data_IF_503720012285
#
_entry.id   IF_503720012285
#
_cell.length_a   1.000
_cell.length_b   1.000
_cell.length_c   1.000
_cell.angle_alpha   90.00
_cell.angle_beta   90.00
_cell.angle_gamma   90.00
#
_symmetry.space_group_name_H-M   'P 1'
#
loop_
_entity.id
_entity.type
_entity.pdbx_description
1 polymer ?
#
# COMPACT_ATOMS: atom_id res chain seq x y z
N UNK A 1 -26.60 -2.89 -10.42
CA UNK A 1 -28.15 -2.92 -9.83
C UNK A 1 -28.05 -1.74 -8.72
N UNK A 2 -28.55 -0.37 -8.76
CA UNK A 2 -28.73 0.31 -7.49
C UNK A 2 -29.91 -0.10 -6.90
N UNK A 3 -28.96 -0.09 -5.61
CA UNK A 3 -29.93 -0.53 -4.49
C UNK A 3 -29.83 0.61 -3.44
N UNK A 4 -31.53 1.17 -3.64
CA UNK A 4 -32.14 2.09 -2.92
C UNK A 4 -31.89 2.54 -1.24
N UNK A 5 -30.90 3.53 -0.79
CA UNK A 5 -30.35 3.89 0.15
C UNK A 5 -31.64 3.49 1.18
N UNK A 6 -32.79 3.42 0.93
CA UNK A 6 -33.66 3.15 1.93
C UNK A 6 -33.75 1.39 3.05
N UNK A 7 -33.20 0.47 1.56
CA UNK A 7 -32.97 -0.86 2.16
C UNK A 7 -31.62 -0.69 2.85
N UNK A 8 -31.23 -0.43 3.21
CA UNK A 8 -30.18 -0.34 3.97
C UNK A 8 -30.47 0.27 5.44
N UNK A 9 -31.17 1.59 5.40
CA UNK A 9 -31.87 2.38 6.41
C UNK A 9 -32.50 1.13 6.95
N UNK A 10 -33.57 0.48 6.26
CA UNK A 10 -34.39 -0.42 6.94
C UNK A 10 -33.86 -1.58 7.44
N UNK A 11 -33.29 -2.20 7.32
CA UNK A 11 -32.78 -3.24 7.40
C UNK A 11 -31.19 -2.97 8.94
N UNK A 12 -30.84 -1.67 9.37
CA UNK A 12 -30.43 -1.10 9.78
C UNK A 12 -30.71 -1.03 11.34
N UNK A 13 -32.10 -0.60 11.12
CA UNK A 13 -33.07 -0.30 11.91
C UNK A 13 -34.31 -1.57 12.18
N UNK A 14 -34.05 -2.57 11.40
CA UNK A 14 -34.45 -4.10 12.08
C UNK A 14 -33.53 -4.56 12.85
N UNK A 15 -32.01 -4.93 12.69
CA UNK A 15 -31.25 -5.34 13.02
C UNK A 15 -31.24 -4.79 14.69
N UNK A 16 -31.10 -3.51 14.40
CA UNK A 16 -31.17 -2.23 16.00
C UNK A 16 -32.20 -2.80 16.53
N UNK A 17 -33.43 -2.92 16.50
CA UNK A 17 -34.52 -3.13 17.12
C UNK A 17 -34.44 -4.61 17.28
N UNK A 18 -34.02 -5.73 17.00
CA UNK A 18 -33.98 -7.67 16.64
C UNK A 18 -32.71 -7.34 18.25
N UNK A 19 -31.41 -6.50 18.09
CA UNK A 19 -30.52 -6.61 19.58
C UNK A 19 -30.87 -6.00 20.22
N UNK A 20 -32.51 -5.25 20.48
CA UNK A 20 -33.04 -4.68 21.80
C UNK A 20 -32.04 -3.29 21.68
N UNK A 21 -31.63 -2.44 20.57
CA UNK A 21 -31.04 -1.71 20.97
C UNK A 21 -31.87 -0.27 20.55
N UNK A 22 -31.53 1.10 21.03
CA UNK A 22 -31.88 2.42 20.81
C UNK A 22 -31.17 2.78 19.52
N UNK A 23 -31.84 3.94 19.23
CA UNK A 23 -30.49 4.69 18.16
C UNK A 23 -29.89 5.27 19.16
N UNK A 24 -30.09 5.53 20.32
CA UNK A 24 -28.87 6.37 21.21
C UNK A 24 -27.65 5.33 21.03
N UNK A 25 -28.28 4.37 21.95
CA UNK A 25 -27.23 3.49 22.71
C UNK A 25 -26.77 3.14 21.36
N UNK A 26 -26.86 2.52 20.17
CA UNK A 26 -26.33 1.93 18.63
C UNK A 26 -25.20 2.79 18.48
N UNK A 27 -25.54 4.83 18.56
CA UNK A 27 -24.89 5.73 18.28
C UNK A 27 -23.59 5.90 19.13
N UNK A 28 -23.76 5.61 20.49
CA UNK A 28 -22.83 5.78 20.98
C UNK A 28 -21.81 4.47 20.93
N UNK A 29 -22.47 3.57 20.68
CA UNK A 29 -21.26 2.02 20.49
C UNK A 29 -20.43 2.14 19.24
N UNK A 30 -21.24 2.84 18.61
CA UNK A 30 -20.44 2.96 17.19
C UNK A 30 -19.59 4.45 16.99
N UNK A 31 -19.63 5.04 18.08
CA UNK A 31 -19.03 6.51 18.04
C UNK A 31 -19.62 7.00 17.00
N UNK A 32 -20.43 6.97 16.15
CA UNK A 32 -21.46 8.50 15.69
C UNK A 32 -22.35 9.04 16.40
N UNK A 33 -23.06 10.07 15.56
CA UNK A 33 -23.94 11.34 16.20
C UNK A 33 -25.09 10.24 16.02
N UNK A 34 -25.96 10.62 17.10
CA UNK A 34 -27.44 9.93 17.00
C UNK A 34 -28.63 10.41 15.63
N UNK A 35 -28.27 11.81 15.18
CA UNK A 35 -28.70 12.36 13.95
C UNK A 35 -28.04 12.34 12.64
N UNK A 36 -26.52 11.88 12.62
CA UNK A 36 -26.23 10.90 11.38
C UNK A 36 -26.56 9.72 11.39
N UNK A 37 -26.39 8.72 12.19
CA UNK A 37 -27.38 7.62 12.06
C UNK A 37 -28.58 7.59 12.15
N UNK A 38 -29.92 8.73 12.23
CA UNK A 38 -31.19 8.56 11.74
C UNK A 38 -31.19 9.17 10.53
N UNK A 39 -30.41 9.86 9.95
CA UNK A 39 -30.17 10.31 8.59
C UNK A 39 -29.80 9.04 7.72
N UNK A 40 -29.07 8.04 8.04
CA UNK A 40 -28.96 6.82 7.37
C UNK A 40 -29.55 5.65 7.63
N UNK A 41 -30.56 5.76 8.57
CA UNK A 41 -32.00 4.58 8.80
C UNK A 41 -33.10 5.25 8.14
N UNK A 42 -33.11 6.41 7.50
CA UNK A 42 -34.11 7.49 6.92
C UNK A 42 -33.66 7.28 5.23
N UNK A 43 -32.63 6.84 5.37
CA UNK A 43 -31.84 7.11 3.45
C UNK A 43 -31.50 8.81 3.30
N UNK A 44 -31.67 9.24 4.26
CA UNK A 44 -31.26 10.77 3.83
C UNK A 44 -29.65 11.07 3.71
N UNK A 45 -28.97 10.30 4.33
CA UNK A 45 -27.27 9.79 4.23
C UNK A 45 -26.73 8.11 3.66
N UNK A 46 -25.67 8.57 2.89
CA UNK A 46 -25.31 7.05 2.32
C UNK A 46 -24.25 6.33 3.26
N UNK A 47 -24.81 5.42 3.95
CA UNK A 47 -23.90 4.81 4.64
C UNK A 47 -22.55 4.37 4.28
N UNK A 48 -21.25 4.33 4.94
CA UNK A 48 -20.09 3.53 4.58
C UNK A 48 -19.84 2.15 4.49
N UNK A 49 -18.97 1.54 3.93
CA UNK A 49 -18.86 0.31 4.54
C UNK A 49 -18.43 0.29 5.80
N UNK A 50 -17.15 0.66 6.05
CA UNK A 50 -16.77 0.90 7.36
C UNK A 50 -18.11 0.71 8.66
N UNK A 51 -18.63 1.89 8.06
CA UNK A 51 -19.62 2.16 9.80
C UNK A 51 -20.45 0.60 9.05
N UNK A 52 -21.00 -0.04 8.11
CA UNK A 52 -21.71 -0.85 8.11
C UNK A 52 -21.51 -2.31 8.62
N UNK A 53 -20.07 -2.55 8.43
CA UNK A 53 -19.41 -3.78 9.46
C UNK A 53 -19.18 -3.05 11.11
N UNK A 54 -18.96 -2.02 11.21
CA UNK A 54 -19.27 -1.82 13.16
C UNK A 54 -20.86 -2.03 13.07
N UNK A 55 -21.75 -1.41 12.95
CA UNK A 55 -23.30 -1.78 12.75
C UNK A 55 -23.11 -2.93 12.82
N UNK A 56 -22.88 -4.11 12.27
CA UNK A 56 -22.86 -5.67 12.08
C UNK A 56 -22.11 -6.60 13.27
N UNK A 57 -20.61 -6.07 13.80
CA UNK A 57 -20.10 -6.39 14.91
C UNK A 57 -20.79 -5.91 16.34
N UNK A 58 -21.47 -4.63 16.08
CA UNK A 58 -22.23 -4.38 17.39
C UNK A 58 -23.58 -4.84 17.74
N UNK A 59 -24.47 -5.57 16.18
CA UNK A 59 -25.40 -5.84 16.65
C UNK A 59 -25.63 -7.07 16.11
N UNK A 60 -24.33 -7.80 16.40
CA UNK A 60 -24.09 -9.59 15.94
C UNK A 60 -24.61 -9.71 15.02
N UNK A 61 -24.60 -8.95 13.65
CA UNK A 61 -24.90 -9.88 12.21
C UNK A 61 -24.35 -9.61 11.58
N UNK A 62 -23.33 -10.35 11.33
CA UNK A 62 -22.64 -10.17 10.20
C UNK A 62 -22.77 -10.65 8.61
N UNK A 63 -22.59 -10.01 7.82
CA UNK A 63 -22.89 -9.69 6.56
C UNK A 63 -24.03 -9.10 6.18
N UNK A 64 -25.16 -8.64 7.13
CA UNK A 64 -26.56 -8.48 6.72
C UNK A 64 -26.29 -7.07 6.39
N UNK A 65 -25.90 -6.05 6.41
CA UNK A 65 -25.37 -4.99 6.12
C UNK A 65 -24.58 -4.39 4.96
N UNK A 66 -23.52 -5.09 4.95
CA UNK A 66 -22.76 -5.28 4.30
C UNK A 66 -23.16 -5.96 3.00
N UNK A 67 -23.77 -6.21 2.87
CA UNK A 67 -24.51 -7.25 1.50
C UNK A 67 -25.53 -6.57 0.66
N UNK A 68 -25.77 -4.99 1.18
CA UNK A 68 -26.69 -3.90 0.76
C UNK A 68 -26.14 -2.68 0.35
N UNK A 69 -24.32 -2.95 0.85
CA UNK A 69 -24.30 -1.45 -0.11
C UNK A 69 -23.67 -2.08 -1.82
N UNK A 70 -23.43 -0.09 -2.32
CA UNK A 70 -23.47 -0.75 -3.40
C UNK A 70 -21.70 -1.54 -4.30
N UNK A 71 -21.97 -2.54 -4.94
CA UNK A 71 -20.32 -2.48 -5.36
C UNK A 71 -19.42 -1.87 -5.98
N UNK A 72 -18.31 -1.54 -5.43
CA UNK A 72 -17.46 -0.25 -6.13
C UNK A 72 -17.44 -0.18 -7.08
N UNK A 73 -17.37 -1.59 -7.87
CA UNK A 73 -16.64 -1.69 -9.55
C UNK A 73 -17.94 -1.42 -10.15
N UNK A 74 -19.21 -0.96 -9.69
CA UNK A 74 -20.00 -0.36 -10.77
C UNK A 74 -20.04 0.78 -11.00
N UNK A 75 -19.19 1.98 -10.30
CA UNK A 75 -19.40 3.19 -10.46
C UNK A 75 -17.60 3.30 -11.48
N UNK A 76 -17.09 2.77 -11.66
CA UNK A 76 -15.78 3.20 -12.70
C UNK A 76 -16.56 3.83 -13.96
N UNK A 77 -17.26 5.17 -14.13
CA UNK A 77 -18.06 5.59 -15.27
C UNK A 77 -18.35 7.35 -14.87
N UNK A 78 -17.24 7.91 -14.90
CA UNK A 78 -17.14 9.27 -15.36
C UNK A 78 -15.17 9.78 -15.41
N UNK A 79 -14.90 9.73 -16.93
CA UNK A 79 -13.62 9.81 -17.00
C UNK A 79 -14.10 11.75 -16.76
N UNK A 80 -13.26 12.06 -15.73
CA UNK A 80 -13.56 13.89 -16.13
C UNK A 80 -11.92 13.59 -17.39
N UNK A 81 -12.46 14.57 -18.17
CA UNK A 81 -12.21 15.19 -19.75
C UNK A 81 -11.22 15.79 -19.32
N UNK A 82 -9.76 15.67 -19.21
CA UNK A 82 -8.90 16.56 -19.48
C UNK A 82 -7.93 16.83 -21.02
N UNK A 83 -8.59 18.07 -21.18
CA UNK A 83 -8.17 18.41 -22.68
C UNK A 83 -6.67 18.31 -22.92
N UNK A 84 -6.53 18.30 -24.45
CA UNK A 84 -4.38 18.35 -24.87
C UNK A 84 -3.77 19.37 -24.44
N UNK A 85 -2.68 19.54 -23.45
CA UNK A 85 -1.36 20.42 -23.17
C UNK A 85 -1.03 21.04 -25.07
N UNK A 86 -1.21 22.25 -25.30
CA UNK A 86 -0.56 22.72 -25.81
C UNK A 86 1.16 22.71 -26.00
N UNK A 87 1.70 22.40 -27.14
CA UNK A 87 2.82 22.63 -27.03
C UNK A 87 3.75 24.00 -27.10
N UNK A 88 4.73 24.22 -25.60
CA UNK A 88 5.72 25.51 -25.75
C UNK A 88 6.59 25.25 -24.97
N UNK A 89 7.32 24.16 -24.49
CA UNK A 89 9.12 25.11 -24.67
C UNK A 89 8.73 26.34 -23.46
N UNK A 90 10.20 26.05 -22.52
CA UNK A 90 11.71 25.38 -22.63
C UNK A 90 12.56 25.77 -21.19
N UNK A 91 13.36 24.55 -21.43
CA UNK A 91 14.76 24.27 -20.50
C UNK A 91 15.13 24.98 -19.24
N UNK A 92 15.06 24.49 -18.77
CA UNK A 92 16.42 24.82 -17.46
C UNK A 92 17.40 23.57 -17.17
N UNK A 93 18.61 23.04 -18.13
CA UNK A 93 19.62 22.23 -17.60
C UNK A 93 20.17 23.02 -16.38
N UNK A 94 20.74 21.41 -16.00
CA UNK A 94 21.33 21.72 -14.82
C UNK A 94 21.81 20.11 -14.53
N UNK A 95 23.52 19.86 -15.50
CA UNK A 95 24.14 18.36 -14.92
C UNK A 95 25.29 18.48 -14.04
N UNK A 96 25.39 17.60 -13.57
CA UNK A 96 26.62 16.97 -13.26
C UNK A 96 25.52 15.12 -12.38
N UNK A 97 26.22 14.15 -12.87
CA UNK A 97 27.64 13.73 -13.03
C UNK A 97 28.38 12.59 -13.23
N UNK A 98 29.83 12.90 -14.26
CA UNK A 98 30.02 12.23 -14.69
C UNK A 98 31.42 12.35 -14.12
N UNK A 99 32.55 11.01 -13.53
CA UNK A 99 33.40 10.70 -13.39
C UNK A 99 34.32 10.16 -11.62
N UNK A 100 34.14 8.97 -12.05
CA UNK A 100 35.41 8.37 -11.19
C UNK A 100 36.61 7.69 -12.12
N UNK A 101 36.79 7.67 -12.78
CA UNK A 101 38.22 7.19 -13.30
C UNK A 101 39.33 8.20 -13.46
N UNK A 102 40.39 7.72 -12.88
CA UNK A 102 41.67 7.85 -12.80
C UNK A 102 42.47 8.50 -12.17
N UNK A 103 43.39 7.90 -11.10
CA UNK A 103 44.57 8.55 -10.48
C UNK A 103 45.71 7.71 -11.03
N UNK A 104 46.59 7.95 -11.86
CA UNK A 104 47.97 7.84 -11.97
C UNK A 104 48.90 6.51 -12.23
N UNK A 105 49.80 6.84 -13.18
CA UNK A 105 50.32 5.36 -14.10
C UNK A 105 51.65 5.13 -13.21
N UNK A 106 51.97 3.84 -13.44
CA UNK A 106 53.07 2.98 -13.14
C UNK A 106 53.16 1.62 -13.86
N UNK A 107 54.48 1.88 -14.48
CA UNK A 107 54.36 0.93 -15.78
C UNK A 107 54.95 -1.05 -15.44
N UNK A 108 54.21 -1.76 -15.79
CA UNK A 108 54.11 -2.88 -17.12
C UNK A 108 54.71 -3.99 -16.26
N UNK A 109 53.93 -5.12 -15.84
CA UNK A 109 54.14 -6.35 -16.82
C UNK A 109 52.79 -7.09 -17.21
N UNK A 110 52.93 -7.49 -18.50
CA UNK A 110 51.74 -8.26 -19.50
C UNK A 110 51.57 -9.73 -18.54
N UNK A 111 50.32 -10.46 -18.52
CA UNK A 111 49.64 -11.92 -18.36
C UNK A 111 48.81 -11.86 -18.53
N UNK A 112 47.89 -12.15 -19.58
CA UNK A 112 46.42 -12.27 -20.09
C UNK A 112 46.94 -14.16 -19.79
N UNK A 113 46.19 -14.84 -19.85
CA UNK A 113 44.50 -14.44 -20.14
C UNK A 113 43.29 -15.22 -19.24
N UNK A 114 42.21 -14.30 -19.37
CA UNK A 114 40.77 -15.27 -19.22
C UNK A 114 40.48 -15.13 -17.60
N UNK A 115 39.34 -14.16 -17.09
CA UNK A 115 38.44 -14.23 -16.57
C UNK A 115 37.31 -13.32 -16.56
N UNK A 116 36.17 -14.16 -16.64
CA UNK A 116 34.89 -13.10 -17.49
C UNK A 116 34.28 -11.83 -15.73
N UNK A 117 35.35 -11.12 -16.07
CA UNK A 117 34.78 -10.12 -14.73
C UNK A 117 33.81 -8.99 -15.20
N UNK A 118 33.19 -8.95 -16.74
CA UNK A 118 32.57 -7.97 -16.95
C UNK A 118 31.38 -7.85 -16.62
N UNK A 119 30.25 -9.02 -16.52
CA UNK A 119 28.67 -8.97 -16.37
C UNK A 119 28.24 -9.36 -15.05
N UNK A 120 29.17 -10.13 -14.03
CA UNK A 120 28.44 -10.35 -12.77
C UNK A 120 29.11 -8.98 -12.34
N UNK A 121 29.79 -8.17 -12.23
CA UNK A 121 29.59 -6.83 -11.56
C UNK A 121 28.91 -5.68 -11.91
N UNK A 122 28.21 -6.27 -13.13
CA UNK A 122 26.73 -4.67 -13.08
C UNK A 122 26.01 -4.98 -12.88
N UNK A 123 25.62 -6.55 -12.88
CA UNK A 123 24.51 -7.05 -12.42
C UNK A 123 24.33 -6.42 -10.87
N UNK A 124 25.43 -6.81 -10.08
CA UNK A 124 26.06 -6.69 -8.75
C UNK A 124 25.83 -4.80 -8.23
N UNK A 125 26.13 -3.99 -9.13
CA UNK A 125 26.49 -2.89 -9.48
C UNK A 125 25.00 -2.18 -9.22
N UNK A 126 23.91 -2.89 -10.22
CA UNK A 126 22.29 -2.36 -10.64
C UNK A 126 21.83 -2.63 -8.93
N UNK A 127 22.29 -4.22 -8.47
CA UNK A 127 21.26 -4.51 -7.25
C UNK A 127 21.78 -3.46 -6.15
N UNK A 128 23.04 -2.84 -6.06
CA UNK A 128 23.64 -1.84 -5.14
C UNK A 128 22.80 -0.96 -5.26
N UNK A 129 22.66 -0.32 -6.62
CA UNK A 129 22.12 1.04 -7.00
C UNK A 129 20.63 0.60 -6.33
N UNK A 130 19.93 -0.29 -6.60
CA UNK A 130 18.44 -0.66 -6.22
C UNK A 130 18.15 -0.74 -4.10
N UNK A 131 18.95 -1.19 -3.78
CA UNK A 131 19.05 -0.84 -2.76
C UNK A 131 19.24 0.31 -1.96
N UNK A 132 19.94 1.37 -2.98
CA UNK A 132 19.92 2.96 -2.66
C UNK A 132 19.21 3.29 -2.71
N UNK A 133 18.12 3.51 -4.05
CA UNK A 133 16.92 3.83 -3.95
C UNK A 133 15.72 3.23 -3.40
N UNK A 134 15.70 1.87 -2.84
CA UNK A 134 14.83 1.58 -1.71
C UNK A 134 14.90 2.42 -0.45
N UNK A 135 16.18 2.81 0.04
CA UNK A 135 16.79 3.41 0.99
C UNK A 135 16.12 4.74 0.85
N UNK A 136 16.33 5.52 0.03
CA UNK A 136 15.91 6.85 -0.12
C UNK A 136 14.57 7.39 -0.19
N UNK A 137 13.89 6.01 -1.12
CA UNK A 137 12.42 6.05 -0.90
C UNK A 137 12.05 5.88 0.61
N UNK A 138 12.38 5.05 1.64
CA UNK A 138 11.67 5.71 2.52
C UNK A 138 11.61 6.65 3.20
N UNK A 139 12.51 7.92 3.42
CA UNK A 139 12.54 8.94 3.42
C UNK A 139 12.40 10.11 2.52
N UNK A 140 11.80 9.97 1.25
CA UNK A 140 11.50 10.81 0.33
C UNK A 140 9.74 10.67 -0.45
N UNK A 141 9.48 11.77 -0.78
CA UNK A 141 7.81 11.63 -1.91
C UNK A 141 7.89 10.34 -2.92
N UNK A 142 7.33 10.21 -3.25
CA UNK A 142 7.15 9.13 -4.43
C UNK A 142 8.37 9.74 -5.56
N UNK A 143 7.51 10.43 -6.58
CA UNK A 143 7.86 11.38 -7.19
C UNK A 143 9.68 12.01 -7.44
N UNK A 144 10.09 11.50 -6.23
CA UNK A 144 11.60 11.83 -6.07
C UNK A 144 12.07 10.71 -7.09
N UNK A 145 11.99 9.35 -7.08
CA UNK A 145 12.52 8.63 -7.74
C UNK A 145 12.07 7.57 -8.47
N UNK A 146 11.41 8.32 -9.13
CA UNK A 146 10.03 7.75 -10.49
C UNK A 146 11.02 7.73 -11.61
N UNK A 147 11.47 9.03 -11.73
CA UNK A 147 11.95 9.31 -13.02
C UNK A 147 13.58 8.08 -13.14
N UNK A 148 14.06 8.31 -12.09
CA UNK A 148 15.67 7.49 -11.97
C UNK A 148 15.50 5.96 -12.37
N UNK A 149 14.35 5.34 -11.37
CA UNK A 149 14.01 4.07 -11.57
C UNK A 149 13.51 3.72 -12.93
N UNK A 150 12.73 4.40 -13.66
CA UNK A 150 11.90 4.49 -14.78
C UNK A 150 13.63 4.09 -15.90
N UNK A 151 14.25 4.79 -15.88
CA UNK A 151 15.63 4.90 -16.91
C UNK A 151 16.41 3.77 -16.24
N UNK A 152 16.83 3.61 -15.04
CA UNK A 152 17.43 2.25 -14.80
C UNK A 152 17.00 1.10 -15.16
N UNK A 153 15.52 0.84 -15.38
CA UNK A 153 15.28 -0.14 -15.79
C UNK A 153 15.11 -0.67 -17.63
N UNK A 154 15.08 0.92 -18.08
CA UNK A 154 15.01 1.07 -19.33
C UNK A 154 16.69 0.92 -20.08
N UNK A 155 17.90 1.43 -19.21
CA UNK A 155 19.12 1.59 -19.18
C UNK A 155 19.57 -0.28 -19.22
N UNK A 156 18.74 -1.28 -18.47
CA UNK A 156 19.21 -2.34 -18.39
C UNK A 156 18.87 -3.38 -18.86
N UNK A 157 17.59 -2.89 -19.68
CA UNK A 157 16.85 -3.48 -20.78
C UNK A 157 17.95 -3.15 -21.83
N UNK A 158 18.12 -2.06 -22.12
CA UNK A 158 18.86 -2.01 -23.42
C UNK A 158 19.89 -2.98 -23.73
N UNK A 159 21.37 -2.66 -22.33
CA UNK A 159 22.27 -3.73 -21.95
C UNK A 159 22.51 -5.26 -22.54
N UNK A 160 20.96 -5.31 -21.49
CA UNK A 160 20.52 -6.94 -22.24
C UNK A 160 20.46 -7.50 -23.35
N UNK A 161 19.56 -6.69 -24.40
CA UNK A 161 20.04 -6.43 -25.60
C UNK A 161 21.06 -7.04 -26.62
N UNK A 162 21.94 -6.27 -26.26
CA UNK A 162 23.32 -6.03 -26.62
C UNK A 162 24.18 -7.35 -25.90
N UNK A 163 24.03 -7.97 -25.21
CA UNK A 163 24.51 -8.89 -24.18
C UNK A 163 24.23 -10.57 -24.11
N UNK A 164 25.51 -11.66 -24.17
CA UNK A 164 25.45 -12.91 -24.17
C UNK A 164 24.47 -13.14 -23.75
N UNK A 165 23.85 -15.14 -23.37
CA UNK A 165 22.69 -15.59 -22.97
C UNK A 165 23.17 -15.07 -21.55
N UNK A 166 23.72 -15.32 -20.51
CA UNK A 166 23.67 -15.60 -19.45
C UNK A 166 23.93 -14.36 -18.53
N UNK A 167 24.67 -13.22 -19.23
CA UNK A 167 24.29 -11.84 -18.88
C UNK A 167 23.24 -11.11 -19.09
N UNK A 168 22.68 -11.42 -20.18
CA UNK A 168 21.53 -10.82 -20.47
C UNK A 168 20.28 -11.24 -19.37
N UNK A 169 20.54 -12.23 -18.99
CA UNK A 169 19.23 -13.06 -17.91
C UNK A 169 19.29 -12.56 -16.45
N UNK A 170 20.67 -12.17 -16.24
CA UNK A 170 20.84 -11.09 -15.04
C UNK A 170 20.45 -10.00 -15.14
N UNK A 171 20.86 -9.28 -16.36
CA UNK A 171 20.59 -7.68 -16.13
C UNK A 171 18.79 -7.77 -16.87
N UNK A 172 18.59 -8.68 -17.04
CA UNK A 172 16.59 -8.50 -17.35
C UNK A 172 16.17 -8.58 -15.53
N UNK A 173 16.45 -9.68 -15.08
CA UNK A 173 16.49 -9.54 -13.43
C UNK A 173 16.69 -8.24 -13.03
N UNK A 174 17.67 -7.95 -12.86
CA UNK A 174 17.59 -6.39 -12.29
C UNK A 174 16.89 -5.41 -13.05
N UNK A 175 16.59 -5.51 -14.01
CA UNK A 175 15.75 -4.55 -14.77
C UNK A 175 14.38 -4.69 -14.21
N UNK A 176 14.02 -6.17 -13.99
CA UNK A 176 12.53 -6.45 -13.32
C UNK A 176 12.51 -5.64 -12.03
N UNK A 177 13.73 -6.04 -11.05
CA UNK A 177 13.47 -5.88 -9.84
C UNK A 177 13.50 -3.86 -10.12
N UNK A 178 14.18 -3.47 -10.50
CA UNK A 178 13.59 -1.87 -10.74
C UNK A 178 12.65 -1.45 -10.81
N UNK A 179 11.71 -2.31 -12.83
CA UNK A 179 10.24 -1.84 -12.77
C UNK A 179 9.19 -1.97 -11.51
N UNK A 180 9.36 -3.29 -10.66
CA UNK A 180 8.79 -3.46 -9.60
C UNK A 180 8.58 -2.76 -8.82
N UNK A 181 9.83 -1.96 -8.37
CA UNK A 181 9.60 -0.65 -7.20
C UNK A 181 9.25 0.60 -8.06
N UNK A 182 9.80 0.57 -8.94
CA UNK A 182 9.00 1.52 -9.96
C UNK A 182 7.45 1.76 -9.61
N UNK A 183 7.23 0.26 -10.50
CA UNK A 183 5.75 -0.14 -9.93
C UNK A 183 5.03 0.18 -8.46
N UNK A 184 5.45 0.15 -7.17
CA UNK A 184 5.12 0.55 -5.91
C UNK A 184 5.35 2.06 -6.20
N UNK A 185 6.58 2.79 -6.54
CA UNK A 185 6.15 4.17 -5.93
C UNK A 185 5.09 5.02 -7.05
N UNK A 186 4.78 4.48 -7.95
CA UNK A 186 3.93 4.64 -9.15
C UNK A 186 2.62 4.73 -8.10
N UNK A 187 2.35 3.75 -7.61
CA UNK A 187 0.81 3.29 -6.25
C UNK A 187 1.12 4.10 -5.29
N UNK A 188 2.23 4.35 -4.43
CA UNK A 188 2.31 5.18 -3.50
C UNK A 188 2.02 6.74 -4.06
N UNK A 189 2.44 7.47 -5.42
CA UNK A 189 1.71 9.09 -5.88
C UNK A 189 0.59 8.48 -6.48
N UNK A 190 -0.08 7.84 -6.04
CA UNK A 190 -1.68 8.00 -6.80
C UNK A 190 -1.91 7.42 -8.37
N UNK A 191 -1.25 7.34 -9.11
CA UNK A 191 -1.10 6.29 -10.32
C UNK A 191 -1.56 5.23 -10.94
N UNK A 192 -2.66 4.75 -10.47
CA UNK A 192 -2.71 3.64 -10.46
C UNK A 192 -2.50 2.71 -12.17
N UNK A 193 -2.68 3.25 -12.92
CA UNK A 193 -2.30 2.61 -14.10
C UNK A 193 -0.94 2.58 -14.61
N UNK A 194 -0.06 3.91 -14.57
CA UNK A 194 1.13 3.33 -14.44
C UNK A 194 1.81 2.30 -13.55
N UNK A 195 1.41 2.47 -12.44
CA UNK A 195 1.69 1.08 -10.96
C UNK A 195 1.03 0.19 -12.06
N UNK A 196 0.10 -0.66 -12.49
CA UNK A 196 -0.14 -1.53 -13.44
C UNK A 196 0.76 -2.05 -14.51
N UNK A 197 0.91 -0.92 -15.53
CA UNK A 197 1.64 -0.96 -16.35
C UNK A 197 3.36 -1.82 -15.90
N UNK A 198 3.69 -0.80 -14.80
CA UNK A 198 5.18 -1.23 -14.45
C UNK A 198 5.28 -2.70 -13.54
N UNK A 199 4.25 -2.99 -13.14
CA UNK A 199 3.94 -4.39 -12.36
C UNK A 199 3.89 -5.13 -13.66
N UNK A 200 3.34 -5.16 -14.57
CA UNK A 200 2.85 -6.20 -15.56
C UNK A 200 4.31 -6.32 -16.41
N UNK A 201 4.99 -5.07 -16.74
CA UNK A 201 6.33 -4.87 -17.22
C UNK A 201 6.85 -5.51 -16.24
N UNK A 202 7.29 -5.65 -14.88
CA UNK A 202 8.60 -6.73 -14.10
C UNK A 202 7.84 -7.69 -14.06
N UNK A 203 6.98 -8.11 -14.11
CA UNK A 203 6.33 -9.88 -14.23
C UNK A 203 6.94 -10.31 -15.66
N UNK A 204 6.72 -9.33 -16.90
CA UNK A 204 7.32 -10.13 -17.63
C UNK A 204 8.53 -10.25 -18.06
N UNK A 205 9.65 -9.24 -17.62
CA UNK A 205 11.14 -9.24 -17.59
C UNK A 205 11.75 -10.04 -16.46
N UNK A 206 10.88 -10.67 -15.22
CA UNK A 206 11.53 -11.82 -14.86
C UNK A 206 11.49 -12.78 -14.90
N UNK A 207 10.16 -13.42 -15.81
CA UNK A 207 10.10 -14.42 -16.70
C UNK A 207 10.69 -14.41 -18.24
N UNK A 208 11.45 -13.60 -18.51
CA UNK A 208 12.15 -13.71 -20.05
C UNK A 208 13.90 -13.76 -19.19
N UNK A 209 13.96 -13.40 -17.69
CA UNK A 209 15.33 -13.05 -17.37
C UNK A 209 15.07 -14.45 -16.85
N UNK A 210 14.15 -15.63 -16.46
CA UNK A 210 13.95 -17.31 -16.03
C UNK A 210 13.94 -17.00 -14.36
N UNK A 211 13.42 -15.91 -13.75
CA UNK A 211 12.88 -16.04 -12.23
C UNK A 211 11.34 -15.72 -12.86
N UNK A 212 10.75 -17.10 -12.61
CA UNK A 212 9.16 -17.27 -12.35
C UNK A 212 8.59 -16.66 -10.75
N UNK A 213 9.66 -16.54 -10.13
CA UNK A 213 9.24 -17.07 -8.52
C UNK A 213 8.94 -15.13 -8.25
N UNK A 214 9.34 -14.07 -8.94
CA UNK A 214 9.17 -12.43 -9.18
C UNK A 214 8.17 -12.50 -9.99
N UNK A 215 8.05 -13.23 -11.25
CA UNK A 215 7.18 -13.49 -12.10
C UNK A 215 5.61 -13.40 -11.84
N UNK A 216 5.65 -14.33 -11.00
CA UNK A 216 4.28 -14.85 -10.05
C UNK A 216 4.35 -13.27 -8.87
N UNK A 217 5.14 -12.84 -8.24
CA UNK A 217 4.99 -11.68 -7.34
C UNK A 217 4.06 -11.09 -7.84
N UNK A 218 3.60 -10.54 -8.92
CA UNK A 218 3.34 -9.41 -9.94
C UNK A 218 1.79 -9.63 -9.82
N UNK A 219 1.48 -11.07 -9.47
CA UNK A 219 -0.06 -10.75 -8.78
C UNK A 219 -0.45 -10.41 -7.37
N UNK A 220 1.10 -10.65 -6.54
CA UNK A 220 0.67 -10.08 -4.98
C UNK A 220 0.29 -8.39 -5.09
N UNK A 221 1.45 -8.02 -6.04
CA UNK A 221 1.39 -6.31 -6.35
C UNK A 221 -0.27 -6.48 -6.81
N UNK A 222 -0.81 -6.73 -7.89
CA UNK A 222 -1.95 -6.42 -8.52
C UNK A 222 -2.80 -6.69 -7.28
N UNK A 223 -2.75 -7.82 -6.60
CA UNK A 223 -3.75 -7.73 -5.35
C UNK A 223 -3.86 -6.90 -4.64
N UNK A 224 -2.82 -5.96 -4.56
CA UNK A 224 -2.61 -5.07 -3.19
C UNK A 224 -3.12 -3.72 -3.89
N UNK A 225 -3.38 -3.48 -5.74
CA UNK A 225 -3.91 -2.11 -6.05
C UNK A 225 -5.27 -2.55 -6.23
N UNK A 226 -5.96 -3.86 -6.06
CA UNK A 226 -7.17 -4.07 -5.93
C UNK A 226 -7.81 -3.56 -4.94
N UNK A 227 -7.16 -4.04 -4.23
CA UNK A 227 -6.90 -3.64 -2.52
C UNK A 227 -7.41 -2.44 -2.32
N UNK A 228 -6.84 -1.55 -2.43
CA UNK A 228 -6.44 -0.39 -2.20
C UNK A 228 -8.05 0.72 -3.09
N UNK A 229 -8.70 -0.17 -4.03
CA UNK A 229 -9.90 0.29 -5.11
C UNK A 229 -11.02 -0.43 -3.99
N UNK A 230 -11.31 -0.68 -2.96
CA UNK A 230 -11.98 -1.39 -1.95
C UNK A 230 -12.95 -3.16 -2.81
N UNK A 231 -11.83 -3.59 -3.82
CA UNK A 231 -12.09 -4.43 -4.80
C UNK A 231 -11.96 -5.81 -3.82
N UNK A 232 -12.78 -5.97 -2.89
CA UNK A 232 -12.62 -7.46 -2.39
C UNK A 232 -12.76 -8.87 -2.92
N UNK A 233 -13.17 -8.85 -3.87
CA UNK A 233 -13.42 -10.50 -4.87
C UNK A 233 -12.29 -10.60 -5.59
N UNK A 234 -11.80 -9.38 -5.99
CA UNK A 234 -10.63 -9.65 -7.02
C UNK A 234 -9.22 -9.25 -6.54
N UNK A 235 -9.33 -8.74 -5.16
CA UNK A 235 -8.03 -9.12 -4.20
C UNK A 235 -8.04 -10.64 -3.59
N UNK A 236 -8.92 -10.95 -3.19
CA UNK A 236 -8.90 -12.38 -2.99
C UNK A 236 -8.52 -13.46 -3.97
N UNK A 237 -9.23 -13.18 -5.22
CA UNK A 237 -9.10 -13.71 -6.49
C UNK A 237 -7.25 -13.92 -6.55
N UNK A 238 -6.96 -12.86 -7.18
CA UNK A 238 -5.35 -12.48 -7.05
C UNK A 238 -4.46 -13.17 -6.23
N UNK A 239 -4.89 -13.00 -5.15
CA UNK A 239 -3.80 -13.15 -3.66
C UNK A 239 -3.97 -15.11 -4.11
N UNK A 240 -4.97 -15.55 -3.78
CA UNK A 240 -5.29 -17.12 -3.94
C UNK A 240 -4.41 -17.94 -5.34
N UNK A 241 -4.24 -17.11 -6.42
CA UNK A 241 -3.85 -17.56 -7.52
C UNK A 241 -1.85 -17.26 -7.35
N UNK A 242 -1.97 -16.81 -6.29
CA UNK A 242 0.15 -15.95 -6.19
C UNK A 242 0.02 -17.31 -4.82
N UNK A 243 -1.24 -18.28 -4.65
CA UNK A 243 -0.67 -19.07 -3.39
C UNK A 243 -0.13 -20.34 -3.83
N UNK A 244 0.45 -20.85 -5.14
CA UNK A 244 0.61 -22.06 -5.72
C UNK A 244 1.76 -22.40 -4.73
N UNK A 245 1.73 -23.92 -4.28
CA UNK A 245 2.58 -24.58 -3.87
C UNK A 245 4.03 -24.27 -4.55
N UNK A 246 3.89 -23.99 -5.50
CA UNK A 246 5.64 -24.08 -6.24
C UNK A 246 6.15 -23.05 -6.30
N UNK A 247 5.61 -22.01 -6.06
CA UNK A 247 6.25 -20.89 -5.30
C UNK A 247 6.37 -20.70 -3.96
N UNK A 248 7.79 -19.79 -3.84
CA UNK A 248 8.64 -19.14 -2.29
C UNK A 248 7.75 -19.13 -1.38
N UNK A 249 8.23 -19.40 -0.26
CA UNK A 249 7.88 -19.07 0.92
C UNK A 249 7.44 -18.05 1.56
N UNK A 250 7.87 -17.10 0.77
CA UNK A 250 7.85 -15.88 0.90
C UNK A 250 7.04 -15.16 0.02
N UNK A 251 6.89 -15.82 -1.09
CA UNK A 251 5.45 -14.79 -2.00
C UNK A 251 4.34 -15.49 -1.67
N UNK A 252 4.06 -16.39 -0.78
CA UNK A 252 2.89 -17.29 -0.56
C UNK A 252 2.80 -16.72 0.40
N UNK A 253 3.50 -16.47 1.12
CA UNK A 253 2.89 -15.80 2.79
C UNK A 253 2.87 -14.14 2.56
N UNK A 254 3.35 -13.50 1.56
CA UNK A 254 3.08 -11.83 0.97
C UNK A 254 1.30 -12.54 0.86
N UNK A 255 0.76 -13.48 -0.33
CA UNK A 255 -0.35 -13.58 -1.09
C UNK A 255 -1.12 -13.91 0.05
N UNK A 256 -0.78 -14.35 0.81
CA UNK A 256 -2.15 -15.14 2.39
C UNK A 256 -2.47 -13.83 2.89
N UNK A 257 -1.27 -12.81 3.36
CA UNK A 257 -1.49 -11.50 3.85
C UNK A 257 -2.23 -10.89 3.14
N UNK A 258 -2.24 -11.06 1.86
CA UNK A 258 -3.53 -10.11 1.02
C UNK A 258 -4.65 -10.92 1.09
N UNK A 259 -4.75 -11.60 1.15
CA UNK A 259 -5.84 -12.64 1.05
C UNK A 259 -6.53 -12.28 2.16
N UNK A 260 -5.58 -12.42 3.65
CA UNK A 260 -6.39 -11.74 4.61
C UNK A 260 -7.07 -10.39 4.81
N UNK A 261 -6.45 -9.01 3.76
CA UNK A 261 -7.28 -8.01 3.87
C UNK A 261 -7.91 -8.39 2.61
N UNK A 262 -8.06 -9.03 2.13
CA UNK A 262 -9.45 -8.79 0.93
C UNK A 262 -10.33 -9.66 1.44
N UNK A 263 -10.48 -10.44 2.07
CA UNK A 263 -11.58 -10.95 3.41
C UNK A 263 -12.07 -10.31 4.02
N UNK A 264 -10.61 -9.54 4.88
CA UNK A 264 -11.27 -8.20 6.15
C UNK A 264 -12.04 -7.39 4.99
N UNK A 265 -12.22 -6.97 3.75
CA UNK A 265 -12.54 -5.79 3.08
C UNK A 265 -14.05 -6.29 2.71
N UNK A 266 -14.32 -7.64 2.46
CA UNK A 266 -15.60 -8.64 2.36
C UNK A 266 -16.17 -9.00 4.21
N UNK A 267 -15.68 -8.57 4.94
CA UNK A 267 -16.25 -8.77 6.49
C UNK A 267 -15.92 -9.88 6.89
N UNK A 268 -15.52 -11.26 6.08
CA UNK A 268 -15.16 -11.99 6.52
C UNK A 268 -14.23 -12.83 7.76
N UNK A 269 -14.30 -12.19 8.65
CA UNK A 269 -13.70 -12.44 10.09
C UNK A 269 -12.64 -14.04 9.74
N UNK A 270 -13.29 -15.05 10.04
CA UNK A 270 -12.63 -15.91 9.77
C UNK A 270 -11.91 -16.44 8.43
N UNK A 271 -12.02 -16.58 7.39
CA UNK A 271 -11.28 -16.72 6.33
C UNK A 271 -9.77 -15.29 6.66
N UNK A 272 -10.63 -14.28 6.75
CA UNK A 272 -9.42 -13.24 7.25
C UNK A 272 -7.98 -13.63 8.37
N UNK A 273 -8.71 -14.10 9.81
CA UNK A 273 -7.55 -14.74 10.26
C UNK A 273 -7.07 -15.48 10.02
N UNK A 274 -7.72 -16.87 9.45
CA UNK A 274 -6.65 -18.24 8.90
C UNK A 274 -5.92 -17.78 7.80
N UNK A 275 -6.19 -16.66 7.11
CA UNK A 275 -5.49 -16.00 5.95
C UNK A 275 -3.66 -15.53 6.30
N UNK A 276 -4.04 -14.61 8.16
CA UNK A 276 -3.09 -14.48 8.83
C UNK A 276 -2.22 -15.37 9.42
N UNK A 277 -2.73 -16.47 9.70
CA UNK A 277 -2.20 -17.28 10.65
C UNK A 277 -1.41 -18.11 9.51
N UNK A 278 -1.82 -18.81 8.08
CA UNK A 278 -1.11 -19.41 6.94
C UNK A 278 -0.06 -17.96 6.66
N UNK A 279 -0.15 -16.69 6.90
CA UNK A 279 1.14 -16.05 6.09
C UNK A 279 2.28 -15.77 7.48
N UNK A 280 1.76 -16.12 8.63
CA UNK A 280 2.47 -15.88 9.59
C UNK A 280 3.56 -17.27 9.14
N UNK A 281 2.97 -18.54 9.25
CA UNK A 281 3.82 -19.74 9.25
C UNK A 281 4.94 -19.71 8.01
N UNK A 282 4.09 -19.35 6.75
CA UNK A 282 4.98 -18.99 5.51
C UNK A 282 6.39 -18.27 5.17
N UNK A 283 6.01 -16.65 6.28
CA UNK A 283 7.18 -15.80 6.22
C UNK A 283 8.28 -16.41 7.70
N UNK A 284 7.41 -16.94 8.06
CA UNK A 284 8.28 -18.01 9.82
C UNK A 284 9.30 -18.86 9.20
N UNK A 285 9.03 -19.60 7.82
CA UNK A 285 10.04 -20.40 7.17
C UNK A 285 10.31 -19.40 6.28
N UNK A 286 10.10 -18.63 4.99
CA UNK A 286 11.02 -17.54 4.63
C UNK A 286 12.15 -17.34 5.02
N UNK A 287 11.78 -16.55 6.11
CA UNK A 287 13.24 -15.99 7.12
C UNK A 287 14.25 -16.83 7.39
N UNK A 288 14.13 -17.87 7.50
CA UNK A 288 15.00 -18.97 7.62
C UNK A 288 15.94 -19.21 6.64
N UNK A 289 15.08 -18.96 5.41
CA UNK A 289 15.92 -19.12 3.96
C UNK A 289 16.74 -18.27 3.10
N UNK A 290 17.36 -17.42 3.78
CA UNK A 290 18.54 -16.40 3.64
C UNK A 290 18.34 -16.01 2.35
N UNK A 291 17.02 -15.18 2.03
CA UNK A 291 17.21 -14.79 0.50
C UNK A 291 18.00 -13.26 0.50
N UNK A 292 18.92 -13.78 -0.73
CA UNK A 292 19.31 -12.31 -0.40
C UNK A 292 18.96 -10.58 -0.81
N UNK A 293 17.94 -11.15 -1.87
CA UNK A 293 17.09 -10.21 -2.65
C UNK A 293 15.51 -10.04 -2.45
N UNK A 294 15.29 -10.18 -1.15
CA UNK A 294 13.51 -10.39 -1.06
C UNK A 294 13.14 -9.08 -1.20
N UNK A 295 11.93 -10.09 -2.05
CA UNK A 295 10.64 -9.00 -2.29
C UNK A 295 9.94 -8.13 -1.35
N UNK A 296 8.86 -7.65 -1.60
CA UNK A 296 7.82 -6.79 -0.34
C UNK A 296 8.53 -6.35 0.55
N UNK A 297 8.11 -5.85 2.05
CA UNK A 297 8.80 -5.16 3.42
C UNK A 297 9.59 -6.09 3.73
N UNK A 298 10.71 -5.93 3.96
CA UNK A 298 11.85 -6.58 4.20
C UNK A 298 12.75 -5.96 5.79
N UNK A 299 12.19 -5.26 6.17
CA UNK A 299 12.67 -4.67 7.55
C UNK A 299 11.69 -4.23 8.47
N UNK A 300 10.82 -5.40 8.51
CA UNK A 300 9.64 -5.46 9.71
C UNK A 300 9.51 -6.51 10.38
N UNK A 301 10.27 -6.83 12.18
CA UNK A 301 10.45 -7.75 12.70
C UNK A 301 9.42 -8.35 12.99
N UNK A 302 7.52 -7.91 12.72
CA UNK A 302 6.68 -8.94 12.66
C UNK A 302 5.80 -8.43 11.54
N UNK A 303 5.32 -8.61 10.25
CA UNK A 303 5.01 -7.94 9.01
C UNK A 303 3.45 -8.35 9.68
N UNK A 304 3.24 -9.53 10.07
CA UNK A 304 1.84 -9.97 10.26
C UNK A 304 0.97 -9.02 11.08
N UNK A 305 1.73 -9.07 12.25
CA UNK A 305 1.18 -8.58 13.65
C UNK A 305 0.28 -6.78 12.67
N UNK A 306 1.14 -6.17 12.04
CA UNK A 306 0.56 -4.83 11.58
C UNK A 306 -0.73 -5.35 10.26
N UNK A 307 -0.45 -6.48 9.66
CA UNK A 307 -1.17 -6.30 8.72
C UNK A 307 -2.81 -7.00 9.39
N UNK A 308 -2.62 -7.92 11.16
CA UNK A 308 -3.80 -8.33 11.95
C UNK A 308 -4.93 -6.93 12.28
N UNK A 309 -3.37 -6.09 12.73
CA UNK A 309 -4.06 -4.90 13.08
C UNK A 309 -5.10 -3.96 12.34
N UNK A 310 -4.37 -3.78 10.97
CA UNK A 310 -5.56 -3.28 10.07
C UNK A 310 -6.35 -4.08 9.51
N UNK A 311 -6.60 -5.44 9.34
CA UNK A 311 -7.64 -6.11 9.24
C UNK A 311 -8.91 -6.18 10.43
N UNK A 312 -8.35 -6.30 11.18
CA UNK A 312 -9.09 -6.12 12.42
C UNK A 312 -10.12 -4.97 11.98
N UNK A 313 -9.01 -3.96 12.00
CA UNK A 313 -9.78 -2.24 11.66
C UNK A 313 -10.76 -2.32 10.55
N UNK A 314 -10.56 -2.84 9.10
CA UNK A 314 -11.43 -2.91 8.15
C UNK A 314 -12.83 -3.82 8.69
N UNK A 315 -12.52 -5.06 9.49
CA UNK A 315 -13.68 -5.84 10.06
C UNK A 315 -14.39 -4.83 10.69
N UNK A 316 -13.89 -3.98 10.87
CA UNK A 316 -14.95 -3.04 12.15
C UNK A 316 -14.91 -2.85 13.40
N UNK A 317 -13.86 -3.72 13.70
CA UNK A 317 -13.82 -3.94 15.11
C UNK A 317 -11.87 -2.64 15.56
N UNK A 318 -12.43 -1.47 15.90
CA UNK A 318 -11.27 -0.68 15.61
C UNK A 318 -10.72 -0.60 17.60
N UNK A 319 -11.10 -0.91 18.38
CA UNK A 319 -10.63 -1.31 19.44
C UNK A 319 -9.40 -2.53 19.95
N UNK A 320 -10.14 -3.54 18.99
CA UNK A 320 -8.86 -4.75 19.18
C UNK A 320 -7.75 -3.53 17.90
N UNK A 321 -8.16 -3.51 16.86
CA UNK A 321 -6.90 -2.66 15.68
C UNK A 321 -6.20 -1.88 16.49
N UNK A 322 -6.61 -1.15 17.39
CA UNK A 322 -6.05 -0.02 18.17
C UNK A 322 -5.29 -1.36 19.00
N UNK A 323 -4.90 -1.89 19.71
CA UNK A 323 -4.70 -2.81 21.02
C UNK A 323 -3.51 -3.45 19.88
N UNK A 324 -3.58 -3.71 18.76
CA UNK A 324 -2.96 -4.85 18.25
C UNK A 324 -2.06 -4.14 17.00
N UNK A 325 -2.29 -2.48 16.61
CA UNK A 325 -0.91 -1.98 16.07
C UNK A 325 -0.42 -1.36 17.06
N UNK A 326 -0.94 -1.28 18.73
CA UNK A 326 0.09 -0.50 19.84
C UNK A 326 1.62 -1.54 19.55
N UNK A 327 0.79 -2.21 19.94
CA UNK A 327 2.10 -3.46 20.25
C UNK A 327 2.92 -3.65 18.77
N UNK A 328 2.48 -4.20 18.00
CA UNK A 328 3.46 -3.94 16.66
C UNK A 328 3.62 -2.81 16.55
N UNK A 329 3.53 -1.59 16.31
CA UNK A 329 4.43 -0.26 16.17
C UNK A 329 5.31 -0.01 17.03
N UNK A 330 5.31 -0.48 18.18
CA UNK A 330 6.57 -0.60 19.46
C UNK A 330 7.50 -1.56 18.76
N UNK A 331 7.22 -2.22 18.10
CA UNK A 331 8.57 -2.82 17.12
C UNK A 331 9.39 -2.58 16.31
N UNK A 332 8.70 -1.79 15.52
CA UNK A 332 9.12 -0.91 14.41
C UNK A 332 10.51 -0.27 14.87
N UNK A 333 11.25 -0.01 13.64
CA UNK A 333 12.73 0.33 14.19
C UNK A 333 12.91 1.96 13.62
N UNK A 334 13.79 2.43 14.29
CA UNK A 334 13.60 4.08 14.03
C UNK A 334 13.70 4.47 12.58
N UNK A 335 14.50 3.57 11.79
CA UNK A 335 14.79 4.16 9.96
C UNK A 335 13.41 3.27 9.57
N UNK A 336 12.68 2.68 9.70
CA UNK A 336 11.63 2.21 8.88
C UNK A 336 10.41 3.34 8.85
N UNK A 337 11.01 4.88 8.17
CA UNK A 337 10.16 5.96 8.15
C UNK A 337 8.81 5.76 7.75
N UNK A 338 8.76 4.75 6.48
CA UNK A 338 7.39 4.70 5.76
C UNK A 338 6.80 3.98 6.19
N UNK A 339 7.11 3.15 7.04
CA UNK A 339 5.93 1.77 7.92
C UNK A 339 5.72 2.82 9.09
N UNK A 340 6.51 3.41 10.06
CA UNK A 340 6.38 4.81 11.13
C UNK A 340 4.76 5.51 10.61
N UNK A 341 5.73 5.99 9.83
CA UNK A 341 4.36 7.04 9.06
C UNK A 341 2.89 6.42 8.76
N UNK A 342 2.80 4.89 7.98
CA UNK A 342 1.72 4.43 7.54
C UNK A 342 0.94 3.94 8.87
N UNK A 343 2.03 2.89 9.59
CA UNK A 343 0.86 2.60 10.96
C UNK A 343 0.65 3.13 11.57
N UNK A 344 1.31 4.08 11.75
CA UNK A 344 1.38 4.99 13.00
C UNK A 344 -0.11 6.49 12.49
N UNK A 345 -0.23 6.35 11.63
CA UNK A 345 -1.31 6.81 11.30
C UNK A 345 -2.90 5.71 10.80
N UNK A 346 -2.76 4.72 10.56
CA UNK A 346 -3.39 3.49 10.95
C UNK A 346 -3.62 3.12 12.57
N UNK A 347 -2.82 3.51 13.15
CA UNK A 347 -2.64 3.32 14.46
C UNK A 347 -3.51 4.67 14.79
N UNK A 348 -3.42 5.72 14.57
CA UNK A 348 -3.91 6.72 15.67
C UNK A 348 -5.95 6.91 14.55
N UNK A 349 -6.05 6.19 13.26
CA UNK A 349 -7.34 6.32 13.06
C UNK A 349 -8.16 4.81 14.07
N UNK A 350 -7.54 4.40 13.98
CA UNK A 350 -7.64 2.80 14.88
C UNK A 350 -8.22 3.45 16.47
N UNK A 351 -7.90 4.13 17.15
CA UNK A 351 -8.17 4.69 18.41
C UNK A 351 -8.88 6.10 18.04
N UNK A 352 -9.23 6.67 17.36
CA UNK A 352 -10.00 7.41 16.94
C UNK A 352 -11.39 6.82 16.91
N UNK A 353 -11.73 5.80 15.96
CA UNK A 353 -12.51 5.31 15.81
C UNK A 353 -13.03 3.83 16.88
N UNK A 354 -12.30 3.88 17.87
CA UNK A 354 -12.55 3.51 19.14
C UNK A 354 -13.13 4.29 20.40
N UNK A 355 -13.09 5.85 19.48
CA UNK A 355 -13.64 6.72 20.37
C UNK A 355 -12.75 7.62 21.58
N UNK A 356 -11.52 6.93 21.10
CA UNK A 356 -10.40 7.82 22.41
C UNK A 356 -9.49 9.21 21.40
N UNK A 357 -10.76 10.01 21.51
CA UNK A 357 -9.91 11.12 21.04
C UNK A 357 -9.12 11.73 21.01
N UNK A 358 -8.42 11.88 22.42
CA UNK A 358 -7.11 12.56 22.60
C UNK A 358 -5.42 11.80 22.32
N UNK A 359 -6.20 10.45 23.21
CA UNK A 359 -4.47 9.32 22.48
C UNK A 359 -4.52 9.45 21.05
N UNK A 360 -5.90 9.29 20.18
CA UNK A 360 -5.44 9.42 18.77
C UNK A 360 -5.19 10.53 17.76
N UNK A 361 -4.96 12.10 18.71
CA UNK A 361 -4.29 13.13 18.35
C UNK A 361 -3.10 13.32 18.52
N UNK A 362 -2.69 12.68 19.73
CA UNK A 362 -1.26 12.41 20.20
C UNK A 362 -0.46 11.64 18.99
N UNK A 363 -1.31 10.52 19.01
CA UNK A 363 -0.52 8.94 18.16
C UNK A 363 -0.56 10.35 16.69
N UNK A 364 -1.66 10.73 16.05
CA UNK A 364 -1.19 11.50 15.02
C UNK A 364 -0.19 12.63 14.88
N UNK A 365 -0.29 13.19 15.63
CA UNK A 365 0.78 14.37 15.97
C UNK A 365 2.00 14.30 15.65
N UNK A 366 2.42 12.73 16.29
CA UNK A 366 4.13 12.51 16.36
C UNK A 366 3.91 11.64 14.41
N UNK A 367 2.84 10.84 14.34
CA UNK A 367 2.87 10.19 12.87
C UNK A 367 2.60 11.86 11.45
N UNK A 368 2.41 12.25 11.99
CA UNK A 368 2.11 13.50 10.80
C UNK A 368 3.68 14.40 10.21
N UNK A 369 4.35 14.22 10.79
CA UNK A 369 5.92 14.64 10.53
C UNK A 369 6.53 13.42 9.49
N UNK A 370 6.64 12.54 9.57
CA UNK A 370 6.87 11.29 9.14
C UNK A 370 6.07 10.94 7.69
N UNK A 371 4.52 11.39 8.01
CA UNK A 371 3.12 11.22 6.95
C UNK A 371 3.72 12.33 6.12
N UNK A 372 4.41 13.88 6.46
CA UNK A 372 4.96 14.63 5.11
C UNK A 372 5.77 14.52 4.55
N UNK A 373 6.75 14.09 5.13
CA UNK A 373 8.14 13.83 4.74
C UNK A 373 7.74 12.87 3.51
N UNK A 374 7.56 11.57 3.79
CA UNK A 374 7.39 10.34 2.68
C UNK A 374 6.48 10.53 1.77
N UNK A 375 5.27 11.89 1.85
CA UNK A 375 4.51 12.32 0.64
C UNK A 375 3.41 11.51 0.36
N UNK A 376 3.32 10.30 0.75
CA UNK A 376 2.57 9.17 0.15
C UNK A 376 1.31 9.34 0.23
N UNK A 377 0.54 8.93 -1.39
CA UNK A 377 -1.04 9.21 -1.72
C UNK A 377 -1.47 7.95 -1.20
N UNK A 378 -1.17 6.56 -0.52
CA UNK A 378 -1.72 5.73 -0.01
C UNK A 378 -2.16 5.57 1.52
N UNK A 379 -1.19 6.73 1.84
CA UNK A 379 -1.06 7.07 3.54
C UNK A 379 -2.10 8.09 3.67
N UNK A 380 -2.14 9.26 2.29
CA UNK A 380 -2.98 10.08 2.61
C UNK A 380 -4.22 9.50 2.61
N UNK A 381 -4.67 8.10 2.15
CA UNK A 381 -6.40 7.79 2.16
C UNK A 381 -6.67 7.69 3.84
N UNK A 382 -5.14 6.64 4.45
CA UNK A 382 -5.86 6.91 5.75
C UNK A 382 -6.26 8.07 6.59
N UNK A 383 -4.97 9.25 5.70
CA UNK A 383 -5.36 10.36 6.67
C UNK A 383 -6.61 11.16 6.35
N UNK A 384 -7.05 10.57 5.11
CA UNK A 384 -8.22 11.69 5.08
C UNK A 384 -9.14 10.35 6.02
N UNK A 385 -9.47 9.09 6.32
CA UNK A 385 -10.15 8.49 6.58
C UNK A 385 -10.30 9.21 7.97
N UNK A 386 -8.66 9.46 9.06
CA UNK A 386 -8.56 10.33 10.06
C UNK A 386 -9.51 11.41 9.86
N UNK A 387 -9.30 12.48 9.18
CA UNK A 387 -10.11 13.73 9.02
C UNK A 387 -11.32 13.38 9.72
N UNK A 388 -12.01 12.48 8.47
CA UNK A 388 -13.59 12.07 8.55
C UNK A 388 -14.03 11.75 9.86
N UNK A 389 -12.80 11.06 10.64
CA UNK A 389 -13.52 10.74 11.78
C UNK A 389 -13.36 11.76 13.25
N UNK A 390 -12.23 12.58 13.10
CA UNK A 390 -11.93 13.41 14.54
C UNK A 390 -12.87 15.24 13.83
N UNK A 391 -13.45 15.18 12.42
CA UNK A 391 -14.27 15.72 12.32
C UNK A 391 -15.63 15.52 12.56
N UNK A 392 -15.77 14.57 13.39
CA UNK A 392 -17.44 14.43 13.83
C UNK A 392 -17.13 15.16 15.46
N UNK A 393 -15.87 15.48 15.83
CA UNK A 393 -15.38 15.91 17.45
C UNK A 393 -14.67 17.48 17.00
N UNK A 394 -15.08 18.75 16.08
CA UNK A 394 -14.41 19.70 15.89
C UNK A 394 -14.64 20.49 17.23
N UNK A 395 -15.16 20.32 18.12
CA UNK A 395 -15.03 20.75 19.54
C UNK A 395 -13.94 20.76 20.31
N UNK A 396 -13.45 19.46 20.02
CA UNK A 396 -12.47 18.58 20.91
C UNK A 396 -10.82 19.53 21.05
N UNK A 397 -10.62 19.51 22.05
CA UNK A 397 -9.49 20.31 22.12
C UNK A 397 -7.86 19.95 21.17
N UNK A 398 -7.94 18.71 21.51
CA UNK A 398 -7.15 18.03 20.59
C UNK A 398 -6.95 17.97 19.38
N UNK A 399 -8.64 17.96 18.58
CA UNK A 399 -8.95 17.60 17.51
C UNK A 399 -8.83 19.27 16.85
N UNK A 400 -8.63 20.33 17.57
CA UNK A 400 -8.91 21.75 17.21
C UNK A 400 -7.12 22.34 17.06
N UNK A 401 -6.53 21.74 17.36
CA UNK A 401 -4.90 21.80 17.74
C UNK A 401 -3.81 20.61 16.74
N UNK A 402 -4.41 19.88 16.31
CA UNK A 402 -4.06 18.86 15.17
C UNK A 402 -4.80 19.57 13.81
N UNK A 403 -6.17 20.33 13.69
CA UNK A 403 -6.61 20.70 12.32
C UNK A 403 -5.31 21.01 11.19
N UNK A 404 -4.33 21.81 11.94
CA UNK A 404 -4.00 22.53 10.53
C UNK A 404 -2.65 21.68 10.17
N UNK A 405 -2.05 20.92 11.14
CA UNK A 405 -0.72 20.19 10.42
C UNK A 405 -1.51 18.45 9.38
N UNK A 406 -2.93 18.41 10.29
CA UNK A 406 -3.76 17.37 9.00
C UNK A 406 -3.85 17.84 7.82
N UNK A 407 -4.33 19.03 7.83
CA UNK A 407 -4.28 19.46 6.44
C UNK A 407 -3.10 19.70 5.57
N UNK A 408 -1.87 20.20 6.50
CA UNK A 408 -0.86 20.37 5.66
C UNK A 408 -0.51 19.15 5.03
N UNK A 409 -0.49 18.09 5.76
CA UNK A 409 0.10 16.21 5.22
C UNK A 409 -0.69 16.04 4.42
N UNK A 410 -2.51 16.22 4.45
CA UNK A 410 -3.31 15.93 3.46
C UNK A 410 -3.30 16.95 1.68
N UNK A 411 -2.74 17.91 1.94
CA UNK A 411 -2.18 18.79 1.11
C UNK A 411 -0.92 17.89 0.28
N UNK A 412 0.15 18.01 0.92
CA UNK A 412 1.15 17.29 0.57
C UNK A 412 0.99 15.71 -0.19
N UNK A 413 0.18 14.92 0.55
CA UNK A 413 0.08 13.59 -0.08
C UNK A 413 -0.93 13.95 -1.36
N UNK A 414 -1.87 15.11 -1.54
CA UNK A 414 -1.98 15.41 -3.15
C UNK A 414 -1.76 15.73 -4.02
N UNK A 415 -0.42 16.20 -3.62
CA UNK A 415 0.67 17.10 -4.74
C UNK A 415 1.26 15.82 -5.31
N UNK A 416 1.54 14.41 -4.77
CA UNK A 416 2.05 13.43 -5.45
C UNK A 416 1.45 13.28 -6.94
N UNK A 417 0.46 12.70 -6.88
CA UNK A 417 -0.64 12.64 -8.09
C UNK A 417 -0.38 13.64 -8.82
N UNK A 418 -0.34 14.78 -8.74
CA UNK A 418 -0.46 16.22 -9.95
C UNK A 418 1.15 15.96 -10.14
N UNK A 419 2.47 15.20 -9.40
CA UNK A 419 3.74 15.35 -10.47
C UNK A 419 3.56 15.02 -11.96
N UNK A 420 4.44 15.33 -12.33
CA UNK A 420 4.90 14.75 -13.85
C UNK A 420 4.53 13.16 -14.29
N UNK A 421 3.72 12.98 -15.67
CA UNK A 421 3.42 11.91 -15.74
C UNK A 421 5.12 10.84 -15.51
N UNK A 422 4.20 9.29 -14.77
CA UNK A 422 5.20 8.56 -14.32
C UNK A 422 5.75 7.78 -16.18
N UNK A 423 7.39 8.18 -15.95
CA UNK A 423 7.41 7.37 -17.50
C UNK A 423 7.18 6.01 -17.89
N UNK A 424 6.80 5.58 -18.95
CA UNK A 424 5.75 4.29 -19.54
C UNK A 424 7.12 3.59 -19.52
N UNK A 425 7.13 1.97 -19.46
CA UNK A 425 7.98 0.72 -19.59
C UNK A 425 7.85 0.76 -21.06
N UNK A 426 9.11 0.63 -21.37
CA UNK A 426 9.53 0.55 -23.23
C UNK A 426 9.02 -0.64 -23.63
#
# INVERSE_FOLDING_TARGET
MHVPPKRFGAELRRARHEAGMTLTRLASAVHYSKSQLSKIENGHQRPTPHLARRCEVELNCPGRLTALLPDPSGTAGSSAAGGPPSRRLVLTAGAATVLLAHSAPGSASASAPGEQAGDGSLVDSARALLTHFRRMAQSCPPPAVLVPLAEQTRALVALAADSGSDARNGLLLAAGRFAEFTGWMAQESGHDEAARRWTDHAARLAFEGGDHQLGHYGLVRRALMAYYRGHAAETVALSASAGDHRLAPRIRGLAAQQEAEGHALAGDHGASMRALDRARDLLATAAREEDPAPVGSIHLPDPVALFTGWCLYDLGRPAAAAEHLDAACAALPPQAHRNLARYGVRRALAHASAGEIDHACAIARAALNSASAVGSYTIGLDLRRLAGVLGRHRGHTGVRALAPDLTAALTLSGTARTAPPVPTPA
#
